data_IF_227837131442
#
_entry.id   IF_227837131442
#
_cell.length_a   1.000
_cell.length_b   1.000
_cell.length_c   1.000
_cell.angle_alpha   90.00
_cell.angle_beta   90.00
_cell.angle_gamma   90.00
#
_symmetry.space_group_name_H-M   'P 1'
#
loop_
_entity.id
_entity.type
_entity.pdbx_description
1 polymer ?
#
# COMPACT_ATOMS: atom_id res chain seq x y z
N UNK A 1 17.69 -12.27 0.21
CA UNK A 1 16.59 -12.19 -1.10
C UNK A 1 15.63 -13.10 -0.99
N UNK A 2 15.00 -14.47 -0.46
CA UNK A 2 13.86 -14.30 -0.11
C UNK A 2 13.28 -13.60 0.96
N UNK A 3 13.87 -12.63 1.46
CA UNK A 3 12.83 -11.78 2.56
C UNK A 3 12.56 -10.55 1.86
N UNK A 4 12.58 -10.46 0.75
CA UNK A 4 12.07 -9.33 -0.01
C UNK A 4 10.40 -9.48 -0.47
N UNK A 5 9.41 -8.64 -0.74
CA UNK A 5 7.84 -8.32 -0.67
C UNK A 5 7.29 -9.87 0.05
N UNK A 6 7.99 -9.94 1.42
CA UNK A 6 7.03 -10.59 2.18
C UNK A 6 6.08 -10.07 3.16
N UNK A 7 4.96 -10.79 3.66
CA UNK A 7 4.33 -10.14 4.89
C UNK A 7 4.88 -9.76 6.19
N UNK A 8 5.84 -8.98 6.42
CA UNK A 8 6.63 -9.09 7.80
C UNK A 8 5.61 -8.14 9.01
N UNK A 9 5.39 -8.38 9.47
CA UNK A 9 4.47 -8.35 10.54
C UNK A 9 5.08 -6.43 11.34
N UNK A 10 6.31 -6.32 11.50
CA UNK A 10 6.68 -5.26 12.18
C UNK A 10 6.22 -3.77 10.79
N UNK A 11 6.13 -4.84 9.56
CA UNK A 11 5.53 -3.55 8.17
C UNK A 11 4.14 -3.48 8.22
N UNK A 12 3.26 -3.47 8.96
CA UNK A 12 1.74 -4.19 8.89
C UNK A 12 1.44 -2.64 9.90
N UNK A 13 0.87 -2.08 8.82
CA UNK A 13 0.34 -0.90 9.29
C UNK A 13 -1.45 0.00 9.16
N UNK A 14 -1.74 -1.11 8.77
CA UNK A 14 -3.58 -1.18 8.92
C UNK A 14 -4.12 -2.38 7.94
N UNK A 15 -5.74 -2.17 7.82
CA UNK A 15 -6.21 -3.28 7.25
C UNK A 15 -7.32 -2.53 6.23
N UNK A 16 -7.36 -3.34 4.85
CA UNK A 16 -8.50 -2.80 4.29
C UNK A 16 -9.83 -2.86 4.88
N UNK A 17 -10.89 -1.38 4.82
CA UNK A 17 -11.96 -1.45 5.14
C UNK A 17 -13.08 -1.33 3.65
N UNK A 18 -12.63 -0.80 2.74
CA UNK A 18 -13.57 -0.81 1.73
C UNK A 18 -12.63 -0.90 0.44
N UNK A 19 -13.22 -1.42 -0.67
CA UNK A 19 -12.57 -1.40 -1.82
C UNK A 19 -13.51 -1.15 -3.23
N UNK A 20 -12.90 0.29 -3.83
CA UNK A 20 -14.02 0.33 -4.69
C UNK A 20 -13.30 0.79 -5.94
N UNK A 21 -12.91 -0.34 -6.92
CA UNK A 21 -12.41 -0.64 -7.82
C UNK A 21 -10.41 0.09 -7.43
N UNK A 22 -10.63 0.98 -8.41
CA UNK A 22 -8.57 1.19 -7.47
C UNK A 22 -8.69 2.20 -6.83
N UNK A 23 -9.50 2.68 -6.13
CA UNK A 23 -9.30 3.23 -4.65
C UNK A 23 -9.62 2.83 -3.46
N UNK A 24 -9.11 2.17 -2.69
CA UNK A 24 -9.27 1.29 -1.22
C UNK A 24 -8.86 2.24 -0.37
N UNK A 25 -9.68 1.90 0.72
CA UNK A 25 -9.50 2.88 1.73
C UNK A 25 -9.05 1.44 3.12
N UNK A 26 -8.07 2.50 3.97
CA UNK A 26 -7.37 1.78 4.89
C UNK A 26 -7.58 2.07 6.17
N UNK A 27 -7.89 1.52 7.41
CA UNK A 27 -8.14 1.96 8.75
C UNK A 27 -7.09 1.27 9.54
N UNK A 28 -5.92 2.78 9.87
CA UNK A 28 -4.34 2.43 10.18
C UNK A 28 -4.71 1.99 11.70
N UNK A 29 -3.48 0.72 11.97
CA UNK A 29 -3.75 -0.20 13.06
C UNK A 29 -3.20 1.20 14.53
N UNK A 30 -4.20 0.72 15.56
CA UNK A 30 -4.33 1.58 16.58
C UNK A 30 -2.71 1.67 17.52
N UNK A 31 -1.73 0.44 17.13
CA UNK A 31 -0.65 1.05 17.54
C UNK A 31 0.34 1.87 17.14
N UNK A 32 -0.31 2.00 15.41
CA UNK A 32 0.26 3.57 14.63
C UNK A 32 -0.17 5.23 15.21
N UNK A 33 0.50 5.38 15.87
CA UNK A 33 0.06 6.68 16.55
C UNK A 33 1.18 7.79 16.41
N UNK A 34 2.31 7.34 15.92
CA UNK A 34 3.04 8.59 15.62
C UNK A 34 3.61 8.47 13.99
N UNK A 35 2.67 8.04 13.42
CA UNK A 35 3.00 7.62 12.17
C UNK A 35 4.33 7.57 11.26
N UNK A 36 5.27 6.75 12.57
CA UNK A 36 7.01 6.52 12.22
C UNK A 36 6.61 4.92 12.55
N UNK A 37 7.63 4.00 11.54
CA UNK A 37 7.93 2.88 11.70
C UNK A 37 9.33 2.61 12.14
N UNK A 38 9.67 2.04 12.44
CA UNK A 38 11.36 1.79 12.64
C UNK A 38 11.26 0.33 12.36
N UNK A 39 12.65 0.30 11.48
CA UNK A 39 12.46 -1.54 10.89
C UNK A 39 13.69 -1.49 10.67
N UNK A 40 14.86 -2.40 10.71
CA UNK A 40 16.35 -2.19 10.54
C UNK A 40 16.63 -1.75 10.53
N UNK A 41 16.65 -1.17 11.19
CA UNK A 41 17.85 0.23 11.67
C UNK A 41 17.23 1.29 11.24
N UNK A 42 16.06 1.31 9.97
CA UNK A 42 15.45 2.74 9.15
C UNK A 42 14.15 3.04 10.10
N UNK A 43 13.86 4.26 9.73
CA UNK A 43 12.64 4.75 10.08
C UNK A 43 11.36 4.85 8.53
N UNK A 44 10.64 5.00 8.83
CA UNK A 44 9.63 4.55 7.67
C UNK A 44 8.70 5.70 8.09
N UNK A 45 8.01 6.39 7.52
CA UNK A 45 7.08 7.59 7.68
C UNK A 45 5.23 6.46 6.83
N UNK A 46 4.89 6.57 8.06
CA UNK A 46 3.43 6.54 7.23
C UNK A 46 2.34 7.47 6.95
N UNK A 47 1.54 6.93 5.86
CA UNK A 47 0.68 7.77 5.50
C UNK A 47 0.94 9.06 4.75
N UNK A 48 2.25 9.30 4.33
CA UNK A 48 2.32 10.10 3.39
C UNK A 48 1.85 10.64 2.33
N UNK A 49 1.57 11.28 1.64
CA UNK A 49 0.81 11.04 0.14
C UNK A 49 2.17 11.08 -0.67
N UNK A 50 1.92 9.95 -1.69
CA UNK A 50 2.65 9.59 -2.46
C UNK A 50 3.34 8.28 -2.40
N UNK A 51 3.67 8.33 -0.86
CA UNK A 51 4.38 7.08 -0.35
C UNK A 51 3.63 5.88 -1.14
N UNK A 52 4.38 4.55 -1.08
CA UNK A 52 4.05 3.17 -1.71
C UNK A 52 3.79 2.29 -0.64
N UNK A 53 2.80 1.83 -0.40
CA UNK A 53 2.38 0.62 0.17
C UNK A 53 1.80 -0.87 -0.77
N UNK A 54 1.62 -1.84 -0.09
CA UNK A 54 1.96 -3.20 -0.49
C UNK A 54 0.66 -4.00 -0.26
N UNK A 55 0.04 -4.30 -0.24
CA UNK A 55 -0.95 -5.04 -0.08
C UNK A 55 -0.99 -6.66 -0.72
N UNK A 56 -1.13 -7.52 1.06
CA UNK A 56 -0.33 -9.17 -0.15
C UNK A 56 -2.36 -9.79 -0.45
N UNK A 57 -2.36 -10.60 -1.17
CA UNK A 57 -3.67 -11.08 -1.58
C UNK A 57 -3.43 -12.82 -2.49
N UNK A 58 -3.07 -13.85 -1.73
CA UNK A 58 -2.88 -14.61 -2.25
C UNK A 58 -1.57 -15.09 -2.42
N UNK A 59 -1.28 -15.31 -3.55
CA UNK A 59 0.37 -14.92 -4.32
C UNK A 59 0.48 -13.94 -5.26
N UNK A 60 -0.28 -12.77 -5.18
CA UNK A 60 -0.44 -11.29 -5.58
C UNK A 60 0.29 -10.79 -4.59
N UNK A 61 0.73 -9.35 -5.01
CA UNK A 61 0.87 -8.48 -4.23
C UNK A 61 0.18 -7.29 -5.09
N UNK A 62 -0.19 -6.32 -4.51
CA UNK A 62 -1.28 -5.17 -4.91
C UNK A 62 -0.28 -3.99 -4.55
N UNK A 63 0.23 -3.11 -5.34
CA UNK A 63 0.82 -1.63 -4.66
C UNK A 63 -0.05 -0.63 -5.07
N UNK A 64 -0.06 0.19 -4.29
CA UNK A 64 -0.74 1.67 -4.25
C UNK A 64 0.38 2.64 -3.73
N UNK A 65 -0.09 4.43 -4.24
CA UNK A 65 0.17 5.44 -3.25
C UNK A 65 -0.68 5.49 -2.61
N UNK A 66 0.00 6.45 -1.22
CA UNK A 66 -1.60 7.25 -0.58
C UNK A 66 -1.54 8.45 -1.37
N UNK A 67 -3.12 8.53 -1.30
CA UNK A 67 -3.82 9.70 -1.95
C UNK A 67 -4.30 10.57 -0.68
N UNK A 68 -4.58 9.94 0.16
CA UNK A 68 -5.25 11.09 1.33
C UNK A 68 -5.19 10.27 2.43
N UNK A 69 -4.99 10.98 3.49
CA UNK A 69 -5.15 10.71 5.05
C UNK A 69 -5.74 11.67 6.05
N UNK A 70 -6.82 10.91 6.75
CA UNK A 70 -8.00 11.86 7.61
C UNK A 70 -8.44 11.27 8.33
N UNK A 71 -8.75 11.79 9.05
CA UNK A 71 -9.32 11.30 10.55
C UNK A 71 -10.88 10.20 10.72
N UNK A 72 -11.28 9.38 10.71
CA UNK A 72 -12.84 9.08 10.25
C UNK A 72 -13.60 10.15 11.08
N UNK A 73 -13.50 10.52 12.37
CA UNK A 73 -14.36 11.18 12.88
C UNK A 73 -15.00 12.52 11.95
N UNK A 74 -13.71 12.67 11.03
CA UNK A 74 -14.14 13.78 10.42
C UNK A 74 -15.08 14.04 9.18
N UNK A 75 -15.04 13.12 8.55
CA UNK A 75 -16.19 11.89 7.79
C UNK A 75 -17.40 12.00 8.49
N UNK A 76 -17.72 11.46 9.28
CA UNK A 76 -18.50 11.41 10.27
C UNK A 76 -19.19 12.69 10.68
N UNK A 77 -18.28 13.39 11.60
CA UNK A 77 -19.05 15.01 11.72
C UNK A 77 -19.47 15.63 10.37
N UNK A 78 -18.95 15.26 9.07
CA UNK A 78 -19.65 15.75 8.49
C UNK A 78 -20.82 15.55 7.51
N UNK A 79 -21.33 14.31 7.85
CA UNK A 79 -22.43 13.35 8.07
C UNK A 79 -23.62 13.54 9.20
N UNK A 80 -23.39 14.66 10.10
CA UNK A 80 -23.92 14.97 11.20
C UNK A 80 -24.12 13.83 12.65
N UNK A 81 -23.09 13.05 12.56
CA UNK A 81 -22.56 11.90 13.44
C UNK A 81 -21.68 12.61 14.47
N UNK A 82 -22.01 12.42 15.96
CA UNK A 82 -21.26 12.44 17.18
C UNK A 82 -20.51 10.92 17.34
N UNK A 83 -19.00 11.70 17.35
CA UNK A 83 -18.10 10.18 17.40
C UNK A 83 -17.33 10.59 18.86
N UNK A 84 -17.12 9.90 19.43
CA UNK A 84 -16.48 9.58 20.57
C UNK A 84 -14.99 9.27 20.60
N UNK A 85 -14.01 10.99 21.12
CA UNK A 85 -12.70 10.96 20.72
C UNK A 85 -11.71 9.75 20.84
N UNK A 86 -12.25 8.54 21.80
CA UNK A 86 -11.49 7.40 21.89
C UNK A 86 -11.71 6.17 20.53
N UNK A 87 -12.84 6.50 19.63
CA UNK A 87 -13.23 6.37 18.50
C UNK A 87 -12.34 6.53 17.50
N UNK A 88 -11.95 7.67 17.78
CA UNK A 88 -11.31 7.90 16.40
C UNK A 88 -9.91 7.71 15.58
N UNK A 89 -10.45 7.02 14.77
CA UNK A 89 -9.30 6.18 14.10
C UNK A 89 -8.66 7.21 12.49
N UNK A 90 -7.74 6.77 12.35
CA UNK A 90 -7.27 7.37 10.81
C UNK A 90 -7.00 6.16 9.57
N UNK A 91 -8.20 7.24 8.84
CA UNK A 91 -8.06 6.58 7.41
C UNK A 91 -6.85 6.76 6.35
N UNK A 92 -6.58 5.74 5.64
CA UNK A 92 -5.86 6.55 4.35
C UNK A 92 -6.60 5.51 3.55
N UNK A 93 -6.82 6.81 2.21
CA UNK A 93 -6.83 6.15 0.80
C UNK A 93 -5.78 5.99 0.32
N UNK A 94 -5.77 4.92 -0.78
CA UNK A 94 -4.66 4.71 -1.78
C UNK A 94 -5.76 4.23 -2.99
N UNK A 95 -4.61 4.89 -3.86
CA UNK A 95 -4.76 4.55 -5.31
C UNK A 95 -3.70 3.50 -6.04
N UNK A 96 -4.44 2.32 -6.17
CA UNK A 96 -3.69 1.20 -6.41
C UNK A 96 -3.31 0.99 -8.28
N UNK A 97 -1.67 1.17 -8.44
CA UNK A 97 -1.19 1.17 -9.80
C UNK A 97 -1.01 0.04 -10.30
N UNK A 98 -0.76 -0.93 -9.73
CA UNK A 98 0.44 -2.13 -9.94
C UNK A 98 0.12 -3.28 -9.29
N UNK A 99 0.65 -4.53 -9.67
CA UNK A 99 0.50 -5.97 -8.88
C UNK A 99 1.64 -6.40 -9.67
N UNK A 100 1.93 -7.69 -8.72
CA UNK A 100 3.27 -8.27 -8.63
C UNK A 100 2.60 -9.44 -8.24
N UNK A 101 3.26 -11.10 -9.26
CA UNK A 101 2.76 -12.18 -9.24
C UNK A 101 3.78 -13.21 -8.67
N UNK A 102 3.80 -13.88 -7.84
CA UNK A 102 5.26 -14.32 -7.92
C UNK A 102 5.06 -15.73 -8.56
N UNK A 103 6.48 -15.93 -9.58
CA UNK A 103 6.36 -16.99 -10.18
C UNK A 103 7.16 -18.01 -9.88
N UNK A 104 6.95 -19.20 -9.39
CA UNK A 104 7.83 -19.97 -8.84
C UNK A 104 9.01 -20.66 -9.60
N UNK A 105 8.32 -20.66 -10.97
CA UNK A 105 9.74 -21.47 -12.29
C UNK A 105 10.84 -20.43 -12.02
N UNK A 106 10.49 -18.47 -11.85
CA UNK A 106 11.64 -17.92 -11.68
C UNK A 106 12.29 -17.52 -10.57
N UNK A 107 11.28 -18.01 -9.18
CA UNK A 107 11.45 -17.71 -8.08
C UNK A 107 11.53 -15.98 -7.76
N UNK A 108 10.85 -15.33 -8.19
CA UNK A 108 10.82 -13.71 -7.91
C UNK A 108 9.48 -13.06 -8.55
N UNK A 109 9.14 -12.13 -8.00
CA UNK A 109 7.98 -11.57 -8.47
C UNK A 109 7.94 -10.81 -9.78
N UNK A 110 7.17 -10.92 -10.70
CA UNK A 110 6.68 -10.51 -12.31
C UNK A 110 5.45 -9.27 -11.51
N UNK A 111 5.85 -7.96 -12.01
CA UNK A 111 5.20 -7.07 -11.92
C UNK A 111 4.44 -6.87 -13.10
N UNK A 112 3.47 -6.29 -13.03
CA UNK A 112 2.74 -5.63 -14.25
C UNK A 112 2.09 -4.78 -13.88
N UNK A 113 1.43 -3.41 -14.72
CA UNK A 113 0.86 -2.60 -14.40
C UNK A 113 -0.24 -2.39 -14.55
N UNK A 114 -1.23 -1.75 -13.69
CA UNK A 114 -2.77 -1.75 -13.37
C UNK A 114 -2.96 -2.85 -12.57
N UNK A 115 -4.24 -3.24 -12.03
CA UNK A 115 -4.43 -4.05 -10.96
C UNK A 115 -5.98 -5.08 -11.87
N UNK A 116 -5.40 -6.20 -11.64
CA UNK A 116 -6.33 -7.62 -12.54
C UNK A 116 -7.09 -8.22 -11.55
N UNK A 117 -6.75 -8.07 -10.57
CA UNK A 117 -7.59 -8.34 -9.09
C UNK A 117 -7.58 -8.13 -7.84
N UNK A 118 -8.73 -7.27 -7.72
CA UNK A 118 -8.76 -6.51 -6.37
C UNK A 118 -8.76 -7.30 -5.05
N UNK A 119 -8.09 -6.37 -4.29
CA UNK A 119 -7.72 -7.08 -2.47
C UNK A 119 -8.97 -6.94 -2.06
N UNK A 120 -9.15 -8.20 -0.68
CA UNK A 120 -10.51 -7.95 -0.17
C UNK A 120 -10.31 -6.96 1.13
N UNK A 121 -11.63 -6.72 1.54
CA UNK A 121 -11.83 -6.01 2.95
C UNK A 121 -10.70 -7.18 4.26
N UNK A 122 -10.80 -6.77 5.00
CA UNK A 122 -9.44 -7.11 6.51
C UNK A 122 -8.25 -7.33 5.73
N UNK A 123 -7.61 -7.15 4.30
CA UNK A 123 -6.64 -7.75 3.95
C UNK A 123 -5.36 -6.37 5.01
N UNK A 124 -3.96 -7.18 5.01
CA UNK A 124 -3.34 -6.25 5.54
C UNK A 124 -2.61 -5.18 4.50
N UNK A 125 -2.23 -4.38 5.22
CA UNK A 125 -1.65 -2.95 4.38
C UNK A 125 -0.09 -3.13 4.81
N UNK A 126 1.06 -3.10 4.30
CA UNK A 126 2.03 -2.79 5.00
C UNK A 126 3.05 -1.72 3.72
N UNK A 127 4.20 -1.81 4.94
CA UNK A 127 4.85 -0.94 3.81
C UNK A 127 6.16 -1.38 3.18
N UNK A 128 6.31 -1.14 2.09
CA UNK A 128 7.08 -1.07 1.49
C UNK A 128 8.60 -0.41 2.32
N UNK A 129 9.95 -1.62 2.33
CA UNK A 129 11.22 -1.26 3.23
C UNK A 129 11.84 -0.44 1.41
N UNK A 130 12.96 0.12 1.74
CA UNK A 130 13.73 1.10 0.58
C UNK A 130 13.80 0.06 -0.91
N UNK A 131 14.46 -1.06 -0.41
CA UNK A 131 15.11 -2.50 -1.22
C UNK A 131 13.92 -2.36 -2.19
N UNK A 132 12.74 -2.83 -1.22
CA UNK A 132 11.22 -3.56 -2.07
C UNK A 132 10.83 -2.26 -3.20
N UNK A 133 11.03 -1.38 -2.63
CA UNK A 133 10.61 0.26 -3.64
C UNK A 133 11.36 0.17 -4.66
N UNK A 134 13.04 0.14 -4.48
CA UNK A 134 13.90 0.23 -5.75
C UNK A 134 13.51 -0.78 -6.15
N UNK A 135 13.41 -2.21 -6.43
CA UNK A 135 13.06 -3.00 -7.15
C UNK A 135 12.17 -2.86 -8.13
N UNK A 136 11.20 -2.07 -7.38
CA UNK A 136 9.25 -1.88 -7.89
C UNK A 136 9.78 -1.06 -8.97
N UNK A 137 10.55 0.24 -8.59
CA UNK A 137 10.88 1.28 -9.69
C UNK A 137 11.46 1.00 -10.83
N UNK A 138 12.84 0.33 -10.48
CA UNK A 138 13.61 -0.46 -11.57
C UNK A 138 13.06 -0.99 -11.98
N UNK A 139 11.76 -2.21 -11.96
CA UNK A 139 10.97 -2.99 -12.56
C UNK A 139 10.10 -2.05 -13.67
N UNK A 140 9.64 -1.03 -13.11
CA UNK A 140 9.25 0.22 -14.54
C UNK A 140 9.66 1.11 -15.48
N UNK A 141 10.80 1.22 -14.66
CA UNK A 141 11.91 1.91 -15.58
C UNK A 141 12.28 0.59 -17.10
N UNK A 142 12.43 -0.59 -16.48
CA UNK A 142 12.82 -1.49 -17.40
C UNK A 142 11.50 -1.98 -18.47
N UNK A 143 10.26 -1.73 -17.96
CA UNK A 143 8.89 -1.77 -18.81
C UNK A 143 9.07 -0.57 -19.95
N UNK A 144 9.42 0.16 -19.08
CA UNK A 144 9.24 1.54 -20.05
C UNK A 144 10.51 1.55 -20.79
N UNK A 145 11.33 1.40 -20.74
CA UNK A 145 12.81 1.04 -21.98
C UNK A 145 12.48 0.03 -22.73
N UNK A 146 11.84 -1.01 -22.67
CA UNK A 146 11.31 -1.80 -23.57
C UNK A 146 10.18 -1.92 -24.54
N UNK A 147 9.87 -0.58 -24.40
CA UNK A 147 9.51 0.16 -25.25
C UNK A 147 7.20 0.06 -25.22
N UNK A 148 7.20 -0.46 -23.70
CA UNK A 148 5.93 -0.56 -22.89
C UNK A 148 5.54 0.75 -23.08
N UNK A 149 4.70 1.80 -23.62
CA UNK A 149 4.72 2.58 -23.76
C UNK A 149 4.15 3.55 -22.43
N UNK A 150 2.70 2.35 -22.19
CA UNK A 150 1.83 3.34 -21.60
C UNK A 150 1.60 3.27 -19.56
N UNK A 151 3.24 2.39 -19.33
CA UNK A 151 3.58 3.30 -18.12
C UNK A 151 3.57 4.37 -18.01
N UNK A 152 2.68 4.60 -16.96
CA UNK A 152 2.54 5.93 -16.40
C UNK A 152 3.38 6.41 -15.25
N UNK A 153 4.62 7.25 -15.45
CA UNK A 153 5.37 7.81 -14.39
C UNK A 153 5.17 7.64 -13.14
N UNK A 154 5.64 7.56 -12.19
CA UNK A 154 5.25 7.14 -10.60
C UNK A 154 5.63 8.46 -10.36
N UNK A 155 4.44 9.14 -9.53
CA UNK A 155 4.38 10.60 -8.87
C UNK A 155 3.57 11.28 -10.13
N UNK A 156 3.30 11.13 -10.78
CA UNK A 156 2.72 12.19 -11.39
C UNK A 156 1.29 12.11 -12.00
#
# INVERSE_FOLDING_TARGET
MTEQFQAISDLLIGSLVEVAGTTVKVELAGSVLELTRSFDGRVYPIGQIGSVVKIHYGRRLVFGFVSLLRMRSDEAQANGAIVPPDADQRVMEIELFAEGIWSSGERKLVFSRGVTSYPLPRQGVYLLTRDEARILYQSAEKQRDDGVDALVPFGT
#
